data_IF_787374634483
#
_entry.id   IF_787374634483
#
_cell.length_a   1.000
_cell.length_b   1.000
_cell.length_c   1.000
_cell.angle_alpha   90.00
_cell.angle_beta   90.00
_cell.angle_gamma   90.00
#
_symmetry.space_group_name_H-M   'P 1'
#
loop_
_entity.id
_entity.type
_entity.pdbx_description
1 polymer ?
#
# COMPACT_ATOMS: atom_id res chain seq x y z
N UNK A 1 -28.89 -13.78 -1.03
CA UNK A 1 -28.63 -14.26 -2.32
C UNK A 1 -27.63 -14.30 -2.41
N UNK A 2 -26.68 -15.86 -2.71
CA UNK A 2 -25.34 -15.73 -2.36
C UNK A 2 -25.29 -15.20 -3.50
N UNK A 3 -24.17 -14.10 -4.19
CA UNK A 3 -23.60 -14.38 -5.65
C UNK A 3 -22.36 -14.83 -5.81
N UNK A 4 -22.60 -15.72 -6.76
CA UNK A 4 -21.35 -16.43 -7.37
C UNK A 4 -20.76 -15.41 -7.54
N UNK A 5 -19.00 -15.51 -7.39
CA UNK A 5 -18.31 -14.82 -7.85
C UNK A 5 -18.16 -15.15 -9.69
N UNK A 6 -17.99 -14.31 -10.18
CA UNK A 6 -17.49 -14.60 -12.26
C UNK A 6 -16.59 -15.70 -12.19
N UNK A 7 -15.50 -15.19 -11.48
CA UNK A 7 -14.21 -16.09 -11.09
C UNK A 7 -13.42 -16.53 -9.85
N UNK A 8 -13.25 -17.68 -9.58
CA UNK A 8 -12.78 -18.60 -8.01
C UNK A 8 -11.22 -18.41 -8.44
N UNK A 9 -10.35 -17.87 -8.35
CA UNK A 9 -9.40 -18.85 -8.07
C UNK A 9 -8.72 -19.42 -6.40
N UNK A 10 -8.21 -20.57 -6.91
CA UNK A 10 -7.71 -21.54 -5.46
C UNK A 10 -6.56 -21.35 -5.56
N UNK A 11 -5.53 -21.44 -4.27
CA UNK A 11 -4.60 -21.80 -3.88
C UNK A 11 -4.13 -23.14 -4.59
N UNK A 12 -2.51 -23.35 -4.70
CA UNK A 12 -1.98 -25.09 -4.94
C UNK A 12 -2.24 -26.00 -4.18
N UNK A 13 -2.12 -25.41 -2.58
CA UNK A 13 -1.69 -26.40 -1.32
C UNK A 13 -2.48 -25.48 -0.04
N UNK A 14 -2.78 -26.83 0.27
CA UNK A 14 -3.83 -25.87 1.83
C UNK A 14 -2.53 -25.45 2.54
N UNK A 15 -2.88 -24.67 3.31
CA UNK A 15 -2.07 -23.26 4.65
C UNK A 15 -0.92 -22.05 3.74
N UNK A 16 -1.24 -22.55 2.23
CA UNK A 16 -0.49 -21.55 1.16
C UNK A 16 -0.58 -20.01 1.51
N UNK A 17 -1.76 -20.00 2.10
CA UNK A 17 -2.00 -18.38 2.57
C UNK A 17 -2.41 -17.92 1.01
N UNK A 18 -2.80 -18.45 0.07
CA UNK A 18 -3.19 -17.90 -1.42
C UNK A 18 -4.01 -16.46 -1.06
N UNK A 19 -3.64 -15.81 -1.68
CA UNK A 19 -4.66 -14.45 -1.74
C UNK A 19 -4.82 -13.38 -0.05
N UNK A 20 -3.16 -13.78 0.49
CA UNK A 20 -3.07 -12.97 1.68
C UNK A 20 -2.84 -11.65 1.29
N UNK A 21 -2.73 -11.22 0.40
CA UNK A 21 -2.53 -10.03 -0.06
C UNK A 21 -2.87 -10.23 -2.08
N UNK A 22 -3.64 -9.57 -2.64
CA UNK A 22 -4.19 -9.32 -4.11
C UNK A 22 -4.16 -7.59 -4.17
N UNK A 23 -3.59 -7.45 -5.36
CA UNK A 23 -3.59 -6.23 -6.13
C UNK A 23 -3.36 -6.35 -7.32
N UNK A 24 -3.79 -5.44 -8.31
CA UNK A 24 -3.35 -5.07 -9.60
C UNK A 24 -1.65 -5.23 -9.75
N UNK A 25 -1.27 -5.92 -11.12
CA UNK A 25 -0.35 -6.37 -11.42
C UNK A 25 0.30 -4.83 -12.38
N UNK A 26 -0.86 -4.11 -12.79
CA UNK A 26 -0.75 -2.99 -14.16
C UNK A 26 -0.75 -3.79 -15.29
N UNK A 27 -0.48 -3.52 -16.45
CA UNK A 27 -0.52 -3.96 -17.69
C UNK A 27 1.34 -4.80 -18.01
N UNK A 28 1.11 -5.97 -17.22
CA UNK A 28 2.52 -6.13 -17.35
C UNK A 28 3.31 -7.22 -18.58
N UNK A 29 2.27 -7.20 -19.49
CA UNK A 29 2.07 -7.85 -21.03
C UNK A 29 2.16 -6.80 -22.13
N UNK A 30 1.62 -5.20 -21.88
CA UNK A 30 1.44 -4.68 -22.71
C UNK A 30 0.66 -5.17 -23.70
N UNK A 31 -0.71 -5.56 -23.45
CA UNK A 31 -2.05 -6.21 -24.35
C UNK A 31 -3.41 -5.60 -23.72
N UNK A 32 -3.07 -4.50 -23.17
CA UNK A 32 -4.11 -3.24 -22.94
C UNK A 32 -5.53 -4.13 -22.18
N UNK A 33 -5.27 -4.76 -20.95
CA UNK A 33 -5.70 -5.32 -20.11
C UNK A 33 -4.61 -5.41 -18.72
N UNK A 34 -5.62 -4.64 -17.70
CA UNK A 34 -4.88 -4.97 -16.37
C UNK A 34 -4.74 -5.95 -16.00
N UNK A 35 -3.85 -6.62 -15.46
CA UNK A 35 -3.58 -8.11 -14.99
C UNK A 35 -3.47 -8.01 -12.90
N UNK A 36 -3.50 -9.37 -13.07
CA UNK A 36 -4.02 -9.18 -11.29
C UNK A 36 -2.63 -10.41 -10.41
N UNK A 37 -2.16 -9.78 -9.10
CA UNK A 37 -1.11 -10.11 -8.72
C UNK A 37 -1.53 -10.66 -7.72
N UNK A 38 -1.01 -12.08 -6.69
CA UNK A 38 -1.42 -12.65 -5.92
C UNK A 38 -0.41 -13.34 -5.16
N UNK A 39 -0.70 -12.81 -3.77
CA UNK A 39 0.88 -13.53 -2.89
C UNK A 39 0.00 -14.52 -2.35
N UNK A 40 1.15 -15.61 -1.85
CA UNK A 40 1.31 -16.66 -0.63
C UNK A 40 2.09 -17.27 0.13
N UNK A 41 2.36 -16.46 1.17
CA UNK A 41 3.42 -16.42 1.47
C UNK A 41 4.18 -17.34 2.69
N UNK A 42 3.44 -18.35 2.90
CA UNK A 42 3.54 -19.29 3.33
C UNK A 42 3.28 -20.56 2.38
N UNK A 43 3.63 -20.25 1.18
CA UNK A 43 3.83 -21.23 0.01
C UNK A 43 5.41 -21.85 0.05
N UNK A 44 5.21 -22.94 -0.36
CA UNK A 44 6.38 -24.21 0.01
C UNK A 44 6.44 -25.15 1.35
N UNK A 45 7.34 -25.79 1.13
CA UNK A 45 7.49 -27.07 2.57
C UNK A 45 8.17 -26.08 3.94
N UNK A 46 8.36 -25.33 3.63
CA UNK A 46 9.46 -24.41 4.86
C UNK A 46 9.33 -22.59 4.97
N UNK A 47 7.55 -22.79 3.99
CA UNK A 47 6.93 -21.47 4.30
C UNK A 47 8.08 -20.28 2.93
N UNK A 48 8.69 -20.57 1.89
CA UNK A 48 9.33 -19.76 1.24
C UNK A 48 8.68 -18.66 0.77
N UNK A 49 7.66 -19.34 0.31
CA UNK A 49 6.42 -18.15 -0.14
C UNK A 49 6.60 -17.87 -1.88
N UNK A 50 5.52 -17.58 -2.00
CA UNK A 50 5.41 -17.52 -3.86
C UNK A 50 4.09 -16.22 -4.37
N UNK A 51 4.61 -15.96 -5.40
CA UNK A 51 3.34 -14.98 -5.96
C UNK A 51 2.99 -15.44 -7.11
N UNK A 52 1.80 -14.70 -8.14
CA UNK A 52 1.13 -15.40 -8.76
C UNK A 52 0.52 -14.20 -9.34
N UNK A 53 0.37 -14.07 -10.99
CA UNK A 53 0.04 -12.78 -11.59
C UNK A 53 -0.92 -14.09 -12.79
N UNK A 54 -2.14 -13.03 -12.36
CA UNK A 54 -3.06 -13.61 -14.03
C UNK A 54 -3.48 -12.75 -14.82
N UNK A 55 -3.52 -13.39 -15.87
CA UNK A 55 -3.60 -11.62 -16.95
C UNK A 55 -4.85 -11.51 -17.15
N UNK A 56 -5.29 -10.44 -17.61
CA UNK A 56 -6.49 -9.96 -17.92
C UNK A 56 -6.60 -10.16 -19.45
N UNK A 57 -7.87 -9.95 -19.69
CA UNK A 57 -8.04 -10.26 -21.37
C UNK A 57 -10.02 -9.20 -21.57
N UNK A 58 -9.94 -9.81 -23.07
CA UNK A 58 -11.47 -9.35 -23.21
C UNK A 58 -12.79 -10.40 -22.70
N UNK A 59 -12.26 -11.65 -22.39
CA UNK A 59 -13.40 -12.67 -21.38
C UNK A 59 -13.13 -12.52 -19.84
N UNK A 60 -12.54 -11.45 -19.41
CA UNK A 60 -11.62 -11.22 -17.98
C UNK A 60 -10.48 -12.28 -17.46
N UNK A 61 -10.14 -12.28 -16.26
CA UNK A 61 -8.98 -12.83 -15.90
C UNK A 61 -8.48 -14.74 -16.33
N UNK A 62 -7.61 -14.77 -16.68
CA UNK A 62 -6.99 -16.39 -16.84
C UNK A 62 -7.74 -17.40 -15.91
N UNK A 63 -7.81 -18.64 -16.14
CA UNK A 63 -8.19 -19.50 -15.10
C UNK A 63 -7.06 -20.36 -14.54
N UNK A 64 -5.90 -19.99 -14.78
CA UNK A 64 -4.56 -20.45 -14.25
C UNK A 64 -3.56 -19.42 -14.16
N UNK A 65 -2.63 -19.74 -13.69
CA UNK A 65 -1.34 -18.45 -13.25
C UNK A 65 -0.70 -18.27 -14.67
N UNK A 66 -1.25 -17.49 -14.89
CA UNK A 66 0.14 -17.22 -16.15
C UNK A 66 1.53 -16.94 -15.84
N UNK A 67 1.98 -16.90 -14.79
CA UNK A 67 2.96 -16.39 -13.95
C UNK A 67 2.98 -16.91 -12.50
N UNK A 68 4.09 -17.59 -12.52
CA UNK A 68 4.37 -18.06 -11.17
C UNK A 68 5.59 -17.87 -10.49
N UNK A 69 6.57 -17.14 -9.80
CA UNK A 69 7.58 -17.41 -8.79
C UNK A 69 7.31 -17.90 -7.72
N UNK A 70 8.28 -19.21 -7.11
CA UNK A 70 8.28 -19.97 -6.15
C UNK A 70 9.47 -19.87 -5.38
N UNK A 71 9.83 -18.51 -4.44
CA UNK A 71 10.89 -18.67 -3.71
C UNK A 71 11.87 -20.08 -3.45
N UNK A 72 13.41 -19.53 -2.50
CA UNK A 72 13.95 -21.14 -2.42
C UNK A 72 14.18 -20.55 -0.94
N UNK A 73 14.39 -19.12 -0.15
CA UNK A 73 14.48 -18.64 0.92
C UNK A 73 14.01 -18.76 1.96
N UNK A 74 14.05 -20.18 2.94
CA UNK A 74 14.05 -20.55 4.66
C UNK A 74 13.32 -19.24 5.04
N UNK A 75 11.08 -19.40 5.44
CA UNK A 75 11.07 -18.32 6.36
C UNK A 75 11.04 -17.05 5.60
N UNK A 76 11.14 -16.61 4.77
CA UNK A 76 11.18 -15.40 4.25
C UNK A 76 10.00 -14.27 4.15
N UNK A 77 8.93 -15.55 4.20
CA UNK A 77 7.43 -15.32 3.57
C UNK A 77 7.49 -14.20 2.89
N UNK A 78 8.15 -14.62 1.44
CA UNK A 78 7.71 -13.85 0.07
C UNK A 78 6.36 -13.40 -0.36
N UNK A 79 5.72 -13.07 -0.82
CA UNK A 79 4.55 -12.82 -1.11
C UNK A 79 3.70 -12.13 -0.19
N UNK A 80 4.57 -12.28 1.03
CA UNK A 80 3.49 -11.25 1.89
C UNK A 80 2.89 -9.97 1.61
N UNK A 81 3.53 -9.12 0.59
CA UNK A 81 2.84 -7.96 0.26
C UNK A 81 3.46 -7.98 -1.19
N UNK A 82 2.41 -7.91 -1.97
CA UNK A 82 2.72 -7.44 -3.38
C UNK A 82 2.22 -6.13 -4.38
N UNK A 83 2.42 -5.89 -5.35
CA UNK A 83 2.02 -4.72 -5.92
C UNK A 83 2.50 -4.68 -7.14
N UNK A 84 1.76 -3.43 -8.16
CA UNK A 84 2.52 -3.31 -9.31
C UNK A 84 3.49 -2.24 -8.59
N UNK A 85 4.60 -2.26 -9.36
CA UNK A 85 6.01 -1.25 -9.00
C UNK A 85 5.65 0.05 -10.43
N UNK A 86 4.65 -0.32 -11.18
CA UNK A 86 4.87 0.75 -12.66
C UNK A 86 5.43 0.39 -13.46
N UNK A 87 5.99 1.06 -14.44
CA UNK A 87 7.12 0.95 -15.43
C UNK A 87 8.49 1.45 -14.95
N UNK A 88 9.28 0.60 -14.02
CA UNK A 88 10.65 1.09 -13.16
C UNK A 88 11.48 1.37 -14.17
N UNK A 89 11.46 0.75 -15.61
CA UNK A 89 12.76 0.79 -16.35
C UNK A 89 12.20 1.47 -17.50
N UNK A 90 11.45 2.03 -17.75
CA UNK A 90 10.89 2.51 -19.11
C UNK A 90 10.42 1.74 -20.40
N UNK A 91 10.53 1.05 -20.42
CA UNK A 91 10.35 -0.39 -21.73
C UNK A 91 8.89 -0.92 -22.00
N UNK A 92 7.61 0.13 -21.28
CA UNK A 92 6.67 -0.02 -21.48
C UNK A 92 5.77 -1.07 -21.02
N UNK A 93 6.21 -1.88 -19.88
CA UNK A 93 5.39 -2.78 -19.67
C UNK A 93 6.02 -2.38 -18.10
N UNK A 94 4.16 -2.73 -17.17
CA UNK A 94 4.16 -2.64 -15.99
C UNK A 94 4.75 -3.89 -15.66
N UNK A 95 5.38 -3.54 -14.10
CA UNK A 95 6.66 -3.96 -13.45
C UNK A 95 5.86 -4.42 -12.11
N UNK A 96 6.44 -5.78 -11.51
CA UNK A 96 5.71 -6.42 -10.44
C UNK A 96 6.91 -5.77 -8.68
N UNK A 97 6.53 -5.82 -8.39
CA UNK A 97 7.13 -5.50 -6.63
C UNK A 97 6.67 -6.48 -5.77
N UNK A 98 7.69 -7.25 -4.95
CA UNK A 98 7.18 -8.52 -4.03
C UNK A 98 7.71 -8.11 -2.72
N UNK A 99 7.09 -8.05 -1.56
CA UNK A 99 7.56 -8.29 0.03
C UNK A 99 7.83 -9.32 0.25
N UNK A 100 8.70 -9.19 1.23
CA UNK A 100 9.62 -11.06 2.06
C UNK A 100 9.71 -10.24 3.42
N UNK A 101 8.51 -9.67 4.49
CA UNK A 101 9.03 -8.96 5.68
C UNK A 101 9.37 -10.72 6.71
N UNK A 102 10.63 -10.39 7.29
CA UNK A 102 10.60 -11.92 7.85
C UNK A 102 9.81 -11.33 9.35
N UNK A 103 8.82 -12.22 9.92
CA UNK A 103 7.94 -12.46 11.11
C UNK A 103 9.19 -13.34 12.55
N UNK A 104 9.90 -13.35 11.97
CA UNK A 104 10.54 -14.08 12.94
C UNK A 104 11.06 -12.97 14.65
N UNK A 105 10.73 -13.67 15.38
CA UNK A 105 11.70 -13.38 16.56
C UNK A 105 12.59 -14.37 17.44
N UNK A 106 13.04 -15.00 16.97
CA UNK A 106 14.22 -16.03 17.36
C UNK A 106 15.61 -15.03 16.52
N UNK A 107 16.16 -14.57 17.56
CA UNK A 107 17.65 -14.10 17.53
C UNK A 107 18.43 -15.14 17.08
N UNK A 108 18.24 -16.58 16.75
CA UNK A 108 18.62 -17.51 15.89
C UNK A 108 18.58 -17.44 14.44
N UNK A 109 17.50 -16.57 13.86
CA UNK A 109 16.79 -16.68 12.69
C UNK A 109 17.70 -15.09 12.27
N UNK A 110 18.84 -15.49 11.59
CA UNK A 110 19.29 -14.72 10.76
C UNK A 110 18.60 -14.06 9.40
N UNK A 111 17.08 -13.75 9.14
CA UNK A 111 16.79 -13.69 8.40
C UNK A 111 16.17 -12.50 8.25
N UNK A 112 16.52 -11.77 6.84
CA UNK A 112 16.40 -10.19 7.47
C UNK A 112 15.43 -9.99 6.06
N UNK A 113 14.46 -8.66 6.11
CA UNK A 113 13.29 -8.52 5.20
C UNK A 113 13.90 -8.22 4.05
N UNK A 114 13.23 -8.55 2.91
CA UNK A 114 13.81 -8.43 1.86
C UNK A 114 12.46 -7.81 0.56
N UNK A 115 12.79 -7.05 -0.48
CA UNK A 115 12.13 -6.73 -1.15
C UNK A 115 12.52 -6.77 -3.18
N UNK A 116 11.54 -7.32 -3.79
CA UNK A 116 11.99 -7.70 -5.02
C UNK A 116 11.29 -7.18 -6.01
N UNK A 117 12.02 -6.98 -7.41
CA UNK A 117 11.05 -6.05 -8.69
C UNK A 117 11.47 -7.49 -9.74
N UNK A 118 10.16 -7.79 -10.31
CA UNK A 118 10.50 -8.10 -11.76
C UNK A 118 10.14 -7.98 -12.84
N UNK A 119 10.80 -7.66 -13.86
CA UNK A 119 10.58 -6.55 -14.80
C UNK A 119 9.07 -7.31 -16.06
N UNK A 120 8.38 -6.47 -16.04
CA UNK A 120 7.83 -6.86 -17.09
C UNK A 120 7.99 -7.15 -18.46
N UNK A 121 7.03 -7.49 -19.37
CA UNK A 121 7.72 -8.12 -20.82
C UNK A 121 6.42 -8.76 -21.66
N UNK A 122 6.70 -9.33 -22.85
CA UNK A 122 5.96 -9.69 -23.63
C UNK A 122 4.68 -10.70 -23.07
N UNK A 123 5.58 -11.87 -22.74
CA UNK A 123 5.29 -12.96 -21.92
C UNK A 123 5.61 -12.79 -20.49
N UNK A 124 4.90 -11.73 -19.97
CA UNK A 124 4.57 -11.37 -18.47
C UNK A 124 6.24 -11.00 -17.71
N UNK A 125 5.88 -11.50 -16.61
CA UNK A 125 7.13 -10.94 -15.74
C UNK A 125 8.43 -11.90 -15.96
N UNK A 126 9.36 -10.97 -15.97
CA UNK A 126 10.72 -11.90 -15.94
C UNK A 126 10.45 -12.85 -14.84
N UNK A 127 11.19 -14.23 -15.08
CA UNK A 127 11.32 -15.60 -14.60
C UNK A 127 12.55 -15.31 -13.65
N UNK A 128 13.21 -14.47 -13.65
CA UNK A 128 14.46 -13.70 -12.41
C UNK A 128 14.61 -12.87 -11.58
N UNK A 129 14.85 -12.39 -10.52
CA UNK A 129 14.96 -11.38 -9.75
C UNK A 129 15.74 -10.54 -10.88
N UNK A 130 15.35 -9.81 -11.08
CA UNK A 130 15.66 -8.02 -11.95
C UNK A 130 16.41 -7.42 -10.78
N UNK A 131 15.67 -6.87 -9.80
CA UNK A 131 16.31 -6.10 -8.69
C UNK A 131 15.79 -6.70 -7.39
N UNK A 132 16.94 -6.75 -5.97
CA UNK A 132 16.32 -6.72 -4.96
C UNK A 132 17.27 -6.02 -3.56
N UNK A 133 16.53 -5.71 -3.05
CA UNK A 133 17.29 -4.91 -1.51
C UNK A 133 17.17 -5.90 -0.52
N UNK A 134 17.44 -5.87 0.73
CA UNK A 134 18.02 -6.80 1.42
C UNK A 134 18.10 -5.47 2.86
N UNK A 135 16.84 -5.63 3.85
CA UNK A 135 17.36 -4.36 5.05
C UNK A 135 18.67 -4.97 5.70
N UNK A 136 19.77 -3.92 6.31
CA UNK A 136 20.92 -4.32 7.42
C UNK A 136 20.40 -4.69 8.69
N UNK A 137 19.10 -4.10 8.99
CA UNK A 137 18.59 -4.55 10.48
C UNK A 137 17.48 -5.76 10.45
N UNK A 138 17.86 -6.20 11.72
CA UNK A 138 16.67 -7.44 11.76
C UNK A 138 15.75 -6.55 12.64
N UNK A 139 14.69 -7.50 12.39
CA UNK A 139 13.56 -7.37 12.59
C UNK A 139 12.46 -6.33 12.30
N UNK A 140 12.91 -5.30 11.89
CA UNK A 140 12.67 -4.21 10.96
C UNK A 140 11.23 -4.01 10.29
N UNK A 141 10.83 -5.97 9.67
CA UNK A 141 9.93 -5.44 8.93
C UNK A 141 10.02 -5.02 7.46
N UNK A 142 11.10 -5.12 6.94
CA UNK A 142 11.51 -4.35 5.83
C UNK A 142 10.54 -5.48 4.85
N UNK A 143 10.24 -4.48 3.71
CA UNK A 143 8.94 -4.95 2.65
C UNK A 143 7.74 -5.68 3.51
N UNK A 144 7.34 -5.13 4.28
CA UNK A 144 5.87 -5.56 4.63
C UNK A 144 4.86 -4.31 3.67
N UNK A 145 5.23 -2.66 3.56
CA UNK A 145 4.98 -2.24 2.24
C UNK A 145 5.62 -1.75 1.38
N UNK A 146 5.36 -2.35 0.47
CA UNK A 146 6.18 -2.17 -0.79
C UNK A 146 5.17 -1.52 -2.22
N UNK A 147 5.94 -1.27 -3.35
CA UNK A 147 4.70 -0.54 -4.47
C UNK A 147 5.52 0.59 -5.08
N UNK A 148 5.02 0.64 -6.64
CA UNK A 148 5.29 2.18 -7.30
C UNK A 148 4.44 3.17 -6.31
N UNK A 149 5.47 4.10 -6.54
CA UNK A 149 4.95 5.31 -5.99
C UNK A 149 4.63 6.41 -7.37
N UNK A 150 4.77 6.21 -8.68
CA UNK A 150 5.06 7.02 -9.43
C UNK A 150 6.31 7.76 -9.67
N UNK A 151 6.42 8.53 -10.42
CA UNK A 151 7.64 9.19 -11.15
C UNK A 151 7.67 10.40 -10.11
N UNK A 152 8.32 10.15 -9.38
CA UNK A 152 8.35 11.26 -7.96
C UNK A 152 9.26 12.52 -8.31
N UNK A 153 10.30 12.56 -9.72
CA UNK A 153 11.31 13.41 -9.61
C UNK A 153 11.28 13.96 -10.90
N UNK A 154 10.23 13.59 -11.79
CA UNK A 154 9.86 13.82 -13.30
C UNK A 154 11.45 13.15 -14.18
N UNK A 155 11.78 12.09 -13.59
CA UNK A 155 12.66 11.90 -15.34
C UNK A 155 12.27 10.84 -16.03
N UNK A 156 10.68 10.65 -16.01
CA UNK A 156 9.79 9.52 -16.79
C UNK A 156 10.20 8.14 -16.61
N UNK A 157 10.49 7.73 -15.29
CA UNK A 157 10.59 6.17 -14.52
C UNK A 157 9.59 6.04 -13.18
N UNK A 158 8.90 5.63 -13.39
CA UNK A 158 8.18 4.96 -12.16
C UNK A 158 9.34 4.50 -11.05
N UNK A 159 8.75 5.05 -9.97
CA UNK A 159 9.78 5.32 -8.48
C UNK A 159 9.02 4.05 -7.83
N UNK A 160 9.95 3.28 -6.85
CA UNK A 160 9.44 2.35 -5.63
C UNK A 160 10.18 2.79 -4.23
N UNK A 161 8.88 2.42 -3.24
CA UNK A 161 8.77 2.71 -2.24
C UNK A 161 9.14 1.08 -1.14
N UNK A 162 9.62 0.76 -0.65
CA UNK A 162 9.78 -0.05 0.63
C UNK A 162 9.66 0.88 2.08
N UNK A 163 8.81 -0.30 2.67
CA UNK A 163 8.56 0.16 4.33
C UNK A 163 9.08 -0.70 5.54
N UNK A 164 9.75 -0.20 6.85
CA UNK A 164 10.11 -0.74 7.30
C UNK A 164 9.70 -0.16 8.68
N UNK A 165 8.40 -1.00 9.26
CA UNK A 165 7.61 -0.14 10.34
C UNK A 165 8.05 -0.06 11.89
N UNK A 166 8.99 -1.12 11.64
CA UNK A 166 10.39 -1.07 13.31
C UNK A 166 11.73 -0.69 12.74
N UNK A 167 11.62 0.06 11.77
CA UNK A 167 13.30 0.58 11.42
C UNK A 167 13.33 1.38 12.30
N UNK A 168 14.61 1.24 13.10
CA UNK A 168 15.59 1.94 14.08
C UNK A 168 16.46 3.11 12.85
N UNK A 169 16.53 4.38 13.09
CA UNK A 169 17.75 5.36 12.46
C UNK A 169 18.33 6.31 13.81
N UNK A 170 16.93 6.68 14.32
CA UNK A 170 17.30 7.78 15.53
C UNK A 170 16.22 7.55 16.96
N UNK A 171 15.12 6.73 16.67
CA UNK A 171 14.15 6.15 17.69
C UNK A 171 14.09 4.73 17.38
N UNK A 172 13.38 4.03 18.62
CA UNK A 172 13.41 2.36 18.48
C UNK A 172 12.19 2.63 17.83
N UNK A 173 11.57 1.85 17.01
CA UNK A 173 10.66 1.15 16.38
C UNK A 173 10.28 2.32 15.88
N UNK A 174 10.79 3.87 14.89
CA UNK A 174 10.10 4.67 14.61
C UNK A 174 9.33 4.51 13.32
N UNK A 175 10.21 3.46 12.70
CA UNK A 175 9.51 2.96 11.39
C UNK A 175 10.10 4.17 10.42
N UNK A 176 10.27 4.03 8.94
CA UNK A 176 10.63 4.50 7.98
C UNK A 176 9.72 4.02 6.43
N UNK A 177 10.11 5.16 5.86
CA UNK A 177 9.68 4.60 4.23
C UNK A 177 10.91 5.09 3.31
N UNK A 178 11.31 4.13 2.37
CA UNK A 178 12.93 4.47 1.85
C UNK A 178 12.21 4.22 0.33
N UNK A 179 12.69 5.33 -0.44
CA UNK A 179 12.31 5.46 -2.17
C UNK A 179 13.58 4.94 -2.56
N UNK A 180 13.32 3.93 -4.01
CA UNK A 180 14.38 4.12 -4.76
C UNK A 180 13.88 4.01 -6.11
N UNK A 181 15.10 5.39 -6.73
CA UNK A 181 14.61 6.23 -8.19
C UNK A 181 14.76 5.21 -8.92
N UNK A 182 13.64 4.76 -10.09
CA UNK A 182 13.76 4.54 -11.59
C UNK A 182 14.77 4.41 -12.32
N UNK A 183 15.16 4.15 -13.83
CA UNK A 183 16.04 4.39 -14.86
C UNK A 183 15.98 2.99 -15.40
N UNK A 184 16.75 3.51 -16.92
CA UNK A 184 16.34 2.68 -17.63
C UNK A 184 17.17 1.05 -17.36
N UNK A 185 17.78 1.10 -16.39
CA UNK A 185 18.52 -0.23 -15.64
C UNK A 185 17.42 -0.31 -14.48
N UNK A 186 16.38 -0.15 -14.51
CA UNK A 186 15.82 -0.57 -12.98
C UNK A 186 16.00 0.59 -12.20
N UNK A 187 15.32 0.28 -10.88
CA UNK A 187 15.22 1.04 -9.86
C UNK A 187 16.80 0.87 -8.97
N UNK A 188 17.27 2.09 -8.88
CA UNK A 188 18.87 2.14 -7.77
C UNK A 188 19.32 1.37 -7.09
N UNK A 189 20.27 0.84 -6.91
CA UNK A 189 20.89 -0.10 -5.48
C UNK A 189 20.73 0.47 -4.21
N UNK A 190 20.76 1.68 -4.54
CA UNK A 190 20.95 2.63 -2.68
C UNK A 190 19.75 3.13 -2.89
N UNK A 191 18.73 3.39 -1.70
CA UNK A 191 18.11 4.45 -1.39
C UNK A 191 18.19 5.90 -1.33
N UNK A 192 18.10 6.35 -2.74
CA UNK A 192 17.51 7.53 -2.71
C UNK A 192 16.85 8.57 -1.63
N UNK A 193 15.99 8.06 -1.30
CA UNK A 193 15.37 8.73 -0.31
C UNK A 193 14.77 8.44 0.89
N UNK A 194 14.46 8.73 2.47
CA UNK A 194 14.13 7.93 3.04
C UNK A 194 13.24 9.10 4.00
N UNK A 195 12.09 8.98 4.77
CA UNK A 195 11.54 9.02 5.85
C UNK A 195 11.43 8.79 7.17
N UNK A 196 11.53 8.93 8.27
CA UNK A 196 11.39 8.20 9.36
C UNK A 196 10.08 8.83 10.40
N UNK A 197 9.53 8.01 10.96
CA UNK A 197 8.60 8.46 11.90
C UNK A 197 8.33 9.31 12.94
N UNK A 198 9.61 9.84 13.57
CA UNK A 198 9.48 11.04 14.47
C UNK A 198 9.46 10.56 15.73
N UNK A 199 9.68 9.19 16.34
CA UNK A 199 9.24 9.06 17.64
C UNK A 199 9.14 8.02 17.50
N UNK A 200 9.98 7.66 19.41
CA UNK A 200 9.74 6.04 19.88
C UNK A 200 8.33 5.20 19.25
N UNK A 201 8.60 4.25 18.82
CA UNK A 201 7.46 3.26 18.29
C UNK A 201 6.10 3.84 17.41
N UNK A 202 6.60 4.76 16.38
CA UNK A 202 5.88 5.76 16.14
C UNK A 202 5.26 4.38 14.66
N UNK A 203 6.27 3.64 14.25
CA UNK A 203 5.97 2.46 13.21
C UNK A 203 5.32 3.17 11.94
N UNK A 204 6.22 4.02 11.47
CA UNK A 204 5.79 4.58 9.99
C UNK A 204 5.81 4.05 9.10
N UNK A 205 5.09 3.58 8.23
CA UNK A 205 5.54 2.64 7.12
C UNK A 205 4.36 1.49 7.35
N UNK A 206 3.52 1.62 8.39
CA UNK A 206 2.75 0.19 8.60
C UNK A 206 1.41 0.50 7.52
N UNK A 207 0.82 1.59 7.33
CA UNK A 207 0.67 1.63 6.19
C UNK A 207 1.13 3.08 4.66
N UNK A 208 1.57 2.53 3.41
CA UNK A 208 2.34 3.32 2.89
C UNK A 208 2.19 3.10 1.23
N UNK A 209 2.25 3.98 0.65
CA UNK A 209 1.80 3.69 -0.90
C UNK A 209 1.89 5.27 -1.55
N UNK A 210 1.30 4.96 -3.09
CA UNK A 210 1.54 6.42 -3.54
C UNK A 210 0.25 7.28 -2.69
N UNK A 211 0.23 8.54 -3.27
CA UNK A 211 -0.61 9.83 -3.29
C UNK A 211 -1.10 10.14 -3.90
N UNK A 212 -0.70 9.68 -5.05
CA UNK A 212 -1.14 10.42 -6.50
C UNK A 212 -0.58 11.67 -6.70
N UNK A 213 -0.49 12.63 -7.81
CA UNK A 213 -0.61 14.01 -8.04
C UNK A 213 -1.37 15.07 -7.25
N UNK A 214 -0.99 15.14 -5.92
CA UNK A 214 -1.91 15.94 -4.67
C UNK A 214 -2.35 17.12 -5.13
N UNK A 215 -1.08 17.67 -5.78
CA UNK A 215 -1.27 19.18 -5.25
C UNK A 215 -0.88 19.54 -7.53
N UNK A 216 -1.28 18.85 -8.12
CA UNK A 216 -1.22 18.82 -9.94
C UNK A 216 0.11 19.52 -10.32
N UNK A 217 1.47 19.46 -9.59
CA UNK A 217 2.40 19.80 -10.19
C UNK A 217 3.86 18.76 -11.46
N UNK A 218 2.73 17.85 -11.54
CA UNK A 218 2.88 16.85 -12.25
C UNK A 218 4.20 15.95 -11.84
N UNK A 219 4.74 15.40 -10.43
CA UNK A 219 5.42 14.74 -9.56
C UNK A 219 4.56 14.00 -8.49
N UNK A 220 4.28 12.86 -8.85
CA UNK A 220 4.10 11.77 -8.26
C UNK A 220 4.03 12.21 -6.49
N UNK A 221 3.45 11.58 -5.54
CA UNK A 221 3.29 12.07 -4.24
C UNK A 221 3.88 11.00 -3.04
N UNK A 222 4.18 10.93 -2.36
CA UNK A 222 4.55 9.59 -1.34
C UNK A 222 3.47 9.69 0.11
N UNK A 223 2.85 9.19 -0.01
CA UNK A 223 1.75 9.45 1.66
C UNK A 223 2.24 7.45 2.55
N UNK A 224 2.46 8.02 3.86
CA UNK A 224 3.25 7.28 4.88
C UNK A 224 2.04 7.72 5.88
N UNK A 225 1.58 6.16 6.73
CA UNK A 225 0.79 6.37 8.26
C UNK A 225 1.61 6.12 9.25
N UNK A 226 1.70 6.64 10.11
CA UNK A 226 2.48 6.37 11.68
C UNK A 226 1.62 5.89 12.12
N UNK A 227 0.50 4.52 12.74
CA UNK A 227 -0.34 4.72 13.36
C UNK A 227 -0.68 4.57 14.68
N UNK A 228 1.29 4.60 15.63
CA UNK A 228 0.99 4.80 16.85
C UNK A 228 2.07 5.94 17.48
N UNK A 229 2.09 6.81 16.37
CA UNK A 229 2.45 8.02 16.73
C UNK A 229 2.01 8.78 18.34
N UNK A 230 2.88 9.52 18.83
CA UNK A 230 2.41 9.71 19.98
C UNK A 230 3.17 11.25 20.36
N UNK A 231 2.45 12.23 20.16
CA UNK A 231 2.78 13.99 20.33
C UNK A 231 2.52 14.03 21.76
N UNK A 232 2.80 13.39 22.66
CA UNK A 232 2.80 13.29 23.99
C UNK A 232 1.34 13.50 25.00
N UNK A 233 0.32 13.17 23.94
CA UNK A 233 -1.15 12.80 24.77
C UNK A 233 -1.61 11.76 24.60
N UNK A 234 -1.08 10.77 24.09
CA UNK A 234 -1.50 9.51 23.93
C UNK A 234 -0.99 8.94 22.26
N UNK A 235 -1.05 7.81 22.27
CA UNK A 235 -1.20 7.22 20.72
C UNK A 235 -2.10 7.88 19.85
N UNK A 236 -2.03 8.76 18.95
CA UNK A 236 -3.38 9.11 18.14
C UNK A 236 -2.73 8.73 17.02
N UNK A 237 -1.76 8.38 16.46
CA UNK A 237 -1.26 8.11 14.74
C UNK A 237 -1.12 9.79 14.31
N UNK A 238 -0.47 9.26 13.31
CA UNK A 238 -0.13 10.81 11.97
C UNK A 238 0.05 10.42 10.64
N UNK A 239 -0.51 10.99 9.84
CA UNK A 239 -0.33 10.80 8.17
C UNK A 239 0.94 12.03 8.12
N UNK A 240 1.48 11.34 6.63
CA UNK A 240 2.63 12.09 6.69
C UNK A 240 2.66 12.04 5.19
N UNK A 241 2.06 13.32 3.93
CA UNK A 241 2.27 13.43 3.02
C UNK A 241 4.19 14.15 2.12
N UNK A 242 4.51 13.42 1.32
CA UNK A 242 5.77 14.38 0.85
C UNK A 242 5.57 14.61 -0.54
N UNK A 243 5.36 15.53 -1.25
CA UNK A 243 5.40 15.93 -2.45
C UNK A 243 6.26 15.91 -3.63
N UNK A 244 6.49 15.28 -4.48
CA UNK A 244 7.66 14.88 -5.43
C UNK A 244 7.69 16.33 -6.06
N UNK A 245 9.10 16.37 -6.85
CA UNK A 245 9.48 17.58 -7.54
C UNK A 245 10.46 17.08 -8.12
N UNK A 246 11.10 18.13 -9.35
CA UNK A 246 11.98 18.03 -9.81
C UNK A 246 14.10 17.78 -8.89
N UNK A 247 13.52 17.82 -7.89
CA UNK A 247 14.44 17.92 -6.93
C UNK A 247 14.63 16.72 -6.06
N UNK A 248 13.67 15.55 -6.49
CA UNK A 248 13.01 14.46 -5.83
C UNK A 248 12.16 14.90 -4.42
N UNK A 249 11.83 13.56 -3.24
CA UNK A 249 11.04 13.68 -2.27
C UNK A 249 11.76 14.71 -1.64
N UNK A 250 11.02 15.56 -0.38
CA UNK A 250 11.68 16.70 0.38
C UNK A 250 12.09 15.95 1.74
N UNK A 251 12.77 16.65 2.71
CA UNK A 251 13.72 15.72 3.98
C UNK A 251 12.55 16.01 5.16
N UNK A 252 11.34 16.59 4.83
CA UNK A 252 10.29 17.13 6.15
C UNK A 252 8.87 17.05 5.19
N UNK A 253 7.83 16.25 5.97
CA UNK A 253 6.87 15.66 5.09
C UNK A 253 6.18 17.30 5.01
N UNK A 254 5.55 17.75 3.67
CA UNK A 254 5.34 18.65 3.04
C UNK A 254 3.52 18.73 3.75
N UNK A 255 3.00 18.12 3.73
CA UNK A 255 1.94 18.19 4.62
C UNK A 255 1.57 16.94 5.85
N UNK A 256 0.95 16.96 6.97
CA UNK A 256 0.82 15.97 8.02
C UNK A 256 -0.58 16.30 8.23
N UNK A 257 -0.92 15.04 9.45
CA UNK A 257 -2.60 15.58 9.75
C UNK A 257 -2.25 14.40 10.88
N UNK A 258 -3.05 14.87 12.47
CA UNK A 258 -3.09 13.92 13.52
C UNK A 258 -4.94 14.18 14.20
N UNK A 259 -5.11 13.05 14.17
CA UNK A 259 -6.69 13.19 14.60
C UNK A 259 -6.67 14.01 15.80
N UNK A 260 -5.99 13.55 16.84
CA UNK A 260 -6.16 14.29 18.49
C UNK A 260 -7.08 13.40 18.78
N UNK A 261 -7.52 12.29 18.61
CA UNK A 261 -7.83 11.33 19.48
C UNK A 261 -6.93 10.63 19.46
N UNK A 262 -6.89 10.11 21.32
CA UNK A 262 -5.63 8.79 21.71
C UNK A 262 -6.41 7.48 21.54
N UNK A 263 -5.58 7.01 20.86
CA UNK A 263 -5.81 5.10 20.56
C UNK A 263 -6.57 5.29 19.15
N UNK A 264 -6.82 6.29 18.55
CA UNK A 264 -7.59 6.01 17.23
C UNK A 264 -6.71 4.82 16.12
N UNK A 265 -5.04 5.17 16.49
CA UNK A 265 -4.20 4.45 15.42
C UNK A 265 -4.77 4.66 13.49
N UNK A 266 -4.65 6.49 13.63
CA UNK A 266 -4.95 6.48 12.13
C UNK A 266 -3.51 6.62 11.59
N UNK A 267 -4.05 6.42 10.34
CA UNK A 267 -2.64 6.05 9.52
C UNK A 267 -2.40 4.68 9.23
N UNK A 268 -2.99 3.72 9.62
CA UNK A 268 -2.74 2.38 9.86
C UNK A 268 -2.98 1.26 8.19
N UNK A 269 -3.91 2.46 8.03
CA UNK A 269 -4.32 1.98 6.63
C UNK A 269 -4.63 3.17 5.47
N UNK A 270 -3.55 3.12 4.50
CA UNK A 270 -3.59 4.24 3.49
C UNK A 270 -3.32 4.29 2.12
N UNK A 271 -4.75 5.03 1.21
CA UNK A 271 -3.44 5.36 -0.39
C UNK A 271 -4.25 5.98 -0.62
N UNK A 272 -4.20 6.30 -2.05
CA UNK A 272 -4.57 7.32 -2.85
C UNK A 272 -6.58 6.93 -3.33
N UNK A 273 -7.27 7.94 -3.15
CA UNK A 273 -8.42 7.56 -3.18
C UNK A 273 -8.86 7.93 -4.85
N UNK A 274 -8.08 8.87 -5.57
CA UNK A 274 -8.02 8.95 -7.23
C UNK A 274 -8.86 10.45 -6.90
N UNK A 275 -9.19 11.22 -7.81
CA UNK A 275 -10.23 12.34 -7.82
C UNK A 275 -11.76 11.77 -7.59
N UNK A 276 -11.69 12.20 -6.39
CA UNK A 276 -13.31 11.66 -5.82
C UNK A 276 -13.99 12.74 -6.16
N UNK A 277 -13.28 13.58 -6.22
CA UNK A 277 -14.59 15.18 -6.40
C UNK A 277 -14.72 15.58 -7.64
N UNK A 278 -13.84 15.18 -9.05
CA UNK A 278 -13.62 15.31 -10.10
C UNK A 278 -12.81 17.13 -10.20
N UNK A 279 -12.07 17.54 -9.80
CA UNK A 279 -11.08 18.62 -9.80
C UNK A 279 -9.89 18.58 -10.44
N UNK A 280 -9.85 17.27 -10.48
CA UNK A 280 -8.46 16.62 -11.40
C UNK A 280 -7.32 16.86 -10.57
N UNK A 281 -7.41 17.11 -9.31
CA UNK A 281 -6.22 16.58 -7.80
C UNK A 281 -6.29 15.31 -7.48
N UNK A 282 -5.31 14.45 -7.52
CA UNK A 282 -5.93 13.15 -6.84
C UNK A 282 -5.65 13.76 -5.38
N UNK A 283 -6.57 12.78 -4.60
CA UNK A 283 -7.16 12.81 -3.39
C UNK A 283 -6.65 11.57 -2.47
N UNK A 284 -6.74 11.46 -0.86
CA UNK A 284 -6.19 10.35 -0.19
C UNK A 284 -7.02 10.08 0.71
N UNK A 285 -7.25 8.90 1.05
CA UNK A 285 -8.25 7.93 2.16
C UNK A 285 -6.97 7.38 3.12
N UNK A 286 -7.76 8.07 4.46
CA UNK A 286 -6.84 6.99 5.69
C UNK A 286 -7.60 6.21 6.65
N UNK A 287 -7.26 5.13 7.43
CA UNK A 287 -8.21 4.61 8.39
C UNK A 287 -7.52 5.16 9.81
N UNK A 288 -8.23 4.98 10.58
CA UNK A 288 -8.24 5.23 11.96
C UNK A 288 -8.84 4.15 12.78
N UNK A 289 -8.74 2.72 12.90
CA UNK A 289 -9.39 2.04 13.10
C UNK A 289 -9.74 1.72 14.90
N UNK A 290 -9.24 2.44 15.51
CA UNK A 290 -9.69 2.21 16.96
C UNK A 290 -10.17 4.09 17.12
N UNK A 291 -10.71 4.80 16.24
CA UNK A 291 -11.20 5.79 16.71
C UNK A 291 -12.37 5.97 17.21
N UNK A 292 -12.73 6.70 18.02
CA UNK A 292 -14.08 7.14 18.77
C UNK A 292 -15.37 7.49 17.80
N UNK A 293 -16.15 7.31 17.64
CA UNK A 293 -16.92 8.03 17.57
C UNK A 293 -18.04 9.46 18.05
N UNK A 294 -17.73 10.30 17.68
CA UNK A 294 -18.31 11.66 18.42
C UNK A 294 -19.68 11.86 18.97
N UNK A 295 -20.51 10.33 18.47
CA UNK A 295 -22.40 9.91 18.97
C UNK A 295 -21.91 9.14 20.17
N UNK A 296 -20.48 9.04 20.61
CA UNK A 296 -19.91 8.03 21.84
C UNK A 296 -19.79 6.91 22.00
N UNK A 297 -20.04 6.14 20.82
CA UNK A 297 -19.49 4.72 19.84
C UNK A 297 -18.17 4.92 20.08
N UNK A 298 -17.38 3.75 21.34
CA UNK A 298 -15.65 3.78 21.50
C UNK A 298 -15.56 3.01 20.51
N UNK A 299 -13.86 3.38 20.16
CA UNK A 299 -13.81 2.36 19.04
C UNK A 299 -14.25 1.52 18.01
N UNK A 300 -15.15 2.62 17.71
CA UNK A 300 -16.05 2.71 16.27
C UNK A 300 -14.88 2.25 15.11
N UNK A 301 -14.08 2.68 14.91
CA UNK A 301 -12.82 3.05 13.72
C UNK A 301 -13.37 4.40 12.73
N UNK A 302 -12.44 4.98 11.83
CA UNK A 302 -13.35 6.22 11.23
C UNK A 302 -12.58 5.81 9.79
N UNK A 303 -13.21 6.11 8.77
CA UNK A 303 -12.31 6.64 7.72
C UNK A 303 -12.62 7.96 7.38
N UNK A 304 -11.15 8.56 6.68
CA UNK A 304 -11.19 10.20 6.10
C UNK A 304 -10.66 10.08 4.65
N UNK A 305 -11.30 11.06 4.53
CA UNK A 305 -10.96 11.48 2.83
C UNK A 305 -10.30 13.18 2.78
N UNK A 306 -9.20 13.75 2.57
CA UNK A 306 -8.49 14.58 2.03
C UNK A 306 -8.34 15.35 0.63
N UNK A 307 -9.06 15.95 0.03
CA UNK A 307 -8.97 16.78 -1.35
C UNK A 307 -7.73 17.33 -1.37
N UNK A 308 -7.08 17.26 -2.32
CA UNK A 308 -5.88 17.99 -3.13
C UNK A 308 -6.48 18.95 -3.72
N UNK A 309 -5.72 19.89 -4.18
CA UNK A 309 -5.77 21.49 -4.58
C UNK A 309 -4.56 21.74 -4.86
N UNK A 310 -4.04 22.73 -5.57
CA UNK A 310 -2.76 23.77 -6.22
C UNK A 310 -2.29 23.93 -5.47
N UNK A 311 -2.78 23.94 -3.66
CA UNK A 311 -1.87 24.35 -2.91
C UNK A 311 -1.97 22.84 -1.66
N UNK A 312 -1.81 21.82 -2.26
CA UNK A 312 -1.85 20.68 -2.19
C UNK A 312 -3.04 20.05 -0.78
N UNK A 313 -3.11 19.43 0.01
CA UNK A 313 -3.91 18.90 0.61
C UNK A 313 -4.70 19.32 1.13
N UNK A 314 -5.85 19.19 1.55
CA UNK A 314 -6.64 19.89 2.82
C UNK A 314 -6.24 19.69 4.34
N UNK A 315 -6.49 21.09 5.07
CA UNK A 315 -5.78 20.96 6.48
C UNK A 315 -6.77 20.00 7.19
N UNK A 316 -7.75 19.62 7.10
CA UNK A 316 -8.87 19.01 7.33
C UNK A 316 -9.71 17.98 6.07
N UNK A 317 -10.18 16.94 6.45
CA UNK A 317 -10.50 15.85 6.15
C UNK A 317 -12.21 16.62 5.65
N UNK A 318 -12.76 16.38 4.43
CA UNK A 318 -13.65 16.70 3.34
C UNK A 318 -15.03 16.04 4.23
N UNK A 319 -14.52 14.52 4.44
CA UNK A 319 -15.73 13.53 4.59
C UNK A 319 -14.97 12.72 6.00
N UNK A 320 -15.51 12.26 6.71
CA UNK A 320 -14.89 11.55 7.69
C UNK A 320 -16.84 10.31 8.09
N UNK A 321 -15.90 9.53 8.21
CA UNK A 321 -17.20 8.19 8.06
C UNK A 321 -16.88 7.24 9.46
N UNK A 322 -17.56 6.84 10.45
CA UNK A 322 -17.33 5.99 11.70
C UNK A 322 -18.28 4.94 11.47
N UNK A 323 -17.58 3.92 11.89
CA UNK A 323 -18.36 2.35 12.64
C UNK A 323 -19.31 1.98 13.19
N UNK A 324 -20.72 1.43 13.37
CA UNK A 324 -22.00 1.68 13.87
C UNK A 324 -21.48 1.24 14.86
N UNK A 325 -20.32 0.16 15.83
CA UNK A 325 -20.92 -0.11 16.84
C UNK A 325 -19.44 -0.24 17.16
N UNK A 326 -18.90 -0.45 18.56
CA UNK A 326 -17.60 -0.67 19.12
C UNK A 326 -17.06 -1.94 18.76
N UNK A 327 -15.56 -1.71 18.13
CA UNK A 327 -14.70 -2.69 17.68
C UNK A 327 -15.45 -3.66 16.38
N UNK A 328 -16.02 -2.42 15.94
CA UNK A 328 -16.32 -3.16 14.24
C UNK A 328 -14.72 -3.36 13.51
N UNK A 329 -13.70 -2.22 14.05
CA UNK A 329 -12.74 -2.05 13.28
C UNK A 329 -12.64 -1.06 12.18
N UNK A 330 -13.81 -0.12 11.62
CA UNK A 330 -13.82 0.60 10.47
C UNK A 330 -13.09 1.45 10.56
N UNK A 331 -12.66 1.39 8.96
CA UNK A 331 -11.18 1.96 8.27
C UNK A 331 -9.92 1.01 8.70
N UNK A 332 -9.75 -0.07 9.21
CA UNK A 332 -8.98 -0.84 9.04
C UNK A 332 -8.20 -1.57 7.98
N UNK A 333 -8.98 -1.51 6.89
CA UNK A 333 -8.83 -1.10 5.24
C UNK A 333 -9.37 -0.29 4.33
N UNK A 334 -8.23 0.82 4.17
CA UNK A 334 -9.32 1.82 3.22
C UNK A 334 -8.64 1.31 1.67
N UNK A 335 -9.18 1.57 0.49
CA UNK A 335 -8.73 2.17 -1.03
C UNK A 335 -9.66 2.90 -1.92
N UNK A 336 -8.69 3.62 -2.39
CA UNK A 336 -9.24 3.95 -4.11
C UNK A 336 -10.24 2.95 -4.53
N UNK A 337 -10.86 2.75 -5.63
CA UNK A 337 -11.25 2.16 -6.36
C UNK A 337 -11.73 2.15 -8.00
N UNK A 338 -11.42 3.62 -7.93
CA UNK A 338 -11.62 4.13 -9.12
C UNK A 338 -12.75 4.33 -9.79
N UNK A 339 -13.07 4.94 -10.58
CA UNK A 339 -14.49 5.35 -10.86
C UNK A 339 -15.22 3.59 -11.41
N UNK A 340 -16.33 3.09 -10.62
CA UNK A 340 -16.86 1.77 -10.96
C UNK A 340 -17.98 2.07 -11.08
N UNK A 341 -18.57 2.86 -11.53
CA UNK A 341 -20.04 3.68 -11.82
C UNK A 341 -19.83 3.77 -13.54
N UNK A 342 -19.04 4.72 -13.95
CA UNK A 342 -18.66 5.70 -14.79
C UNK A 342 -18.74 7.19 -15.10
N UNK A 343 -18.99 7.35 -13.36
CA UNK A 343 -19.96 8.85 -13.50
C UNK A 343 -18.71 10.20 -13.42
N UNK A 344 -17.22 9.17 -13.57
CA UNK A 344 -16.25 10.66 -14.14
C UNK A 344 -15.94 11.07 -12.16
N UNK A 345 -16.17 10.28 -11.35
CA UNK A 345 -15.26 10.84 -10.36
C UNK A 345 -15.04 9.38 -9.43
N UNK A 346 -13.76 9.11 -9.21
CA UNK A 346 -13.44 8.06 -8.24
C UNK A 346 -14.21 7.40 -7.08
N UNK A 347 -14.33 6.59 -6.91
CA UNK A 347 -14.93 5.55 -5.83
C UNK A 347 -14.30 5.01 -4.62
N UNK A 348 -14.80 4.71 -3.51
CA UNK A 348 -13.84 4.51 -2.65
C UNK A 348 -14.38 3.50 -1.91
N UNK A 349 -13.47 2.38 -1.19
CA UNK A 349 -14.05 1.25 0.07
C UNK A 349 -13.17 1.57 1.09
N UNK A 350 -14.25 0.89 2.03
CA UNK A 350 -13.67 0.88 3.25
C UNK A 350 -14.29 -0.80 4.20
N UNK A 351 -13.07 -0.95 4.73
CA UNK A 351 -13.27 -2.44 5.23
C UNK A 351 -13.46 -2.50 7.20
N UNK A 352 -14.72 -2.79 7.40
CA UNK A 352 -15.23 -2.99 9.14
C UNK A 352 -14.92 -4.78 9.19
N UNK A 353 -14.08 -4.88 9.71
CA UNK A 353 -13.94 -7.06 9.71
C UNK A 353 -14.30 -7.13 11.10
N UNK A 354 -14.31 -6.55 12.17
CA UNK A 354 -15.23 -6.74 12.90
C UNK A 354 -16.71 -6.49 13.19
N UNK A 355 -16.88 -5.89 12.36
CA UNK A 355 -19.00 -6.23 12.14
C UNK A 355 -19.77 -7.20 12.07
N UNK A 356 -20.75 -7.22 12.65
CA UNK A 356 -21.96 -8.25 12.50
C UNK A 356 -20.88 -9.33 13.37
N UNK A 357 -20.26 -9.65 14.43
CA UNK A 357 -20.04 -10.34 15.37
C UNK A 357 -18.86 -11.16 14.37
N UNK A 358 -17.78 -10.07 13.72
CA UNK A 358 -16.36 -10.62 13.32
C UNK A 358 -16.89 -11.32 11.65
N UNK A 359 -17.86 -11.37 10.95
CA UNK A 359 -18.37 -11.40 9.51
C UNK A 359 -17.53 -10.18 8.56
N UNK A 360 -17.83 -9.33 9.63
CA UNK A 360 -16.92 -8.46 8.28
C UNK A 360 -17.79 -7.78 7.41
N UNK A 361 -17.27 -6.61 7.35
CA UNK A 361 -17.92 -6.16 6.29
C UNK A 361 -17.48 -5.35 5.26
N UNK A 362 -17.78 -5.07 4.02
CA UNK A 362 -17.02 -3.37 2.88
C UNK A 362 -18.03 -2.75 2.77
N UNK A 363 -17.87 -1.05 2.85
CA UNK A 363 -18.60 -0.17 2.44
C UNK A 363 -17.71 0.32 1.39
N UNK A 364 -18.76 0.43 0.27
CA UNK A 364 -18.48 1.44 -1.25
C UNK A 364 -18.85 2.58 -0.60
N UNK A 365 -18.49 3.93 -1.22
CA UNK A 365 -19.02 5.14 -1.49
C UNK A 365 -18.32 5.82 -2.58
N UNK A 366 -19.41 5.75 -3.49
CA UNK A 366 -19.32 6.56 -4.46
C UNK A 366 -18.98 8.23 -4.82
N UNK A 367 -18.46 8.14 -5.16
CA UNK A 367 -17.53 9.62 -5.41
C UNK A 367 -18.85 10.77 -6.00
N UNK A 368 -18.10 11.77 -5.86
CA UNK A 368 -19.34 13.12 -6.09
C UNK A 368 -18.07 14.63 -6.72
N UNK A 369 -18.82 15.30 -7.12
CA UNK A 369 -18.48 16.42 -7.34
C UNK A 369 -18.50 17.45 -5.52
N UNK A 370 -18.46 16.63 -4.36
CA UNK A 370 -18.61 17.55 -2.97
C UNK A 370 -17.62 16.36 -2.61
N UNK A 371 -17.54 15.14 -3.25
CA UNK A 371 -16.69 14.27 -2.49
C UNK A 371 -17.57 13.09 -2.12
N UNK A 372 -17.11 11.89 -1.28
CA UNK A 372 -17.59 10.61 -1.18
C UNK A 372 -19.37 10.82 -0.47
#
# INVERSE_FOLDING_TARGET
>A
MILKPDRLLLGMAPSDQFGIEVSTAGDVNADGYADVLIGAFQSGDNDEGAAYVYFGGPDGLSDVPDWVYQHDVYRENFGRAVRSAGDVNGDGYDDIMIGAPTFTSDPADETLGSSYVFFGGPDGPSLTIDWSVTSPQFGDRFGRAVGGVGDVDGDGFDDIMVSGYFHDIVFENEGGLIVYEGSAAGPSLHHDWTALGGGTGAGLGWGAGAAGDVNGDGYADVLGGAPKFDAGNGIEGQLMVYYGSADSLPGTPSWSYRMGDSGSELGRSVGAAGDVNGDGYDDIIAGARNADDPEGVLKAGAALVFLGSAEGLAETPVWTTFGDHSLSFYGNYVAGIGDINGDGFDDIAVGSPGAQSFTGQVHIFLGSANGP
#
